data_IF_829863261301
#
_entry.id   IF_829863261301
#
_cell.length_a   1.000
_cell.length_b   1.000
_cell.length_c   1.000
_cell.angle_alpha   90.00
_cell.angle_beta   90.00
_cell.angle_gamma   90.00
#
_symmetry.space_group_name_H-M   'P 1'
#
loop_
_entity.id
_entity.type
_entity.pdbx_description
1 polymer ?
#
# COMPACT_ATOMS: atom_id res chain seq x y z
N UNK A 1 27.47 -23.10 -25.27
CA UNK A 1 25.94 -23.43 -25.71
C UNK A 1 25.13 -24.21 -24.65
N UNK A 2 24.63 -23.67 -23.35
CA UNK A 2 24.55 -24.98 -22.82
C UNK A 2 23.01 -24.26 -21.69
N UNK A 3 21.84 -24.99 -21.59
CA UNK A 3 20.47 -24.92 -21.21
C UNK A 3 19.94 -23.98 -20.35
N UNK A 4 19.17 -24.06 -21.64
CA UNK A 4 17.86 -23.02 -21.36
C UNK A 4 16.58 -24.59 -21.75
N UNK A 5 16.90 -25.05 -20.36
CA UNK A 5 15.55 -25.83 -19.88
C UNK A 5 14.51 -25.17 -19.77
N UNK A 6 13.22 -25.13 -20.19
CA UNK A 6 12.61 -24.51 -20.08
C UNK A 6 12.54 -24.94 -18.26
N UNK A 7 12.27 -23.78 -17.40
CA UNK A 7 12.42 -23.83 -16.00
C UNK A 7 10.74 -24.35 -15.74
N UNK A 8 10.71 -25.36 -14.81
CA UNK A 8 9.20 -25.82 -15.12
C UNK A 8 8.32 -24.60 -14.40
N UNK A 9 6.72 -24.39 -14.47
CA UNK A 9 6.09 -23.42 -13.99
C UNK A 9 6.38 -23.01 -12.52
N UNK A 10 6.80 -24.32 -11.61
CA UNK A 10 7.03 -24.16 -10.19
C UNK A 10 8.24 -23.70 -9.87
N UNK A 11 9.25 -23.78 -10.85
CA UNK A 11 10.46 -23.01 -10.30
C UNK A 11 10.42 -21.88 -10.87
N UNK A 12 9.46 -20.73 -12.18
CA UNK A 12 9.24 -19.72 -12.30
C UNK A 12 8.59 -19.00 -11.11
N UNK A 13 7.55 -19.82 -10.58
CA UNK A 13 7.05 -19.36 -9.72
C UNK A 13 7.73 -19.43 -7.91
N UNK A 14 8.30 -20.44 -8.12
CA UNK A 14 9.39 -20.15 -6.61
C UNK A 14 10.59 -18.97 -6.72
N UNK A 15 10.98 -18.76 -8.11
CA UNK A 15 11.71 -17.73 -8.43
C UNK A 15 10.88 -16.12 -8.14
N UNK A 16 10.16 -16.11 -8.64
CA UNK A 16 9.24 -15.30 -8.72
C UNK A 16 8.81 -14.75 -7.08
N UNK A 17 8.54 -15.69 -6.57
CA UNK A 17 8.08 -15.62 -5.04
C UNK A 17 9.23 -14.96 -3.87
N UNK A 18 10.43 -15.54 -4.58
CA UNK A 18 11.90 -15.35 -3.37
C UNK A 18 11.90 -13.91 -3.88
N UNK A 19 12.34 -13.57 -5.22
CA UNK A 19 12.26 -12.28 -5.42
C UNK A 19 11.39 -11.20 -5.15
N UNK A 20 9.85 -11.81 -5.06
CA UNK A 20 9.08 -10.78 -4.76
C UNK A 20 8.93 -10.35 -3.17
N UNK A 21 9.61 -11.63 -2.06
CA UNK A 21 9.61 -11.57 -0.83
C UNK A 21 10.62 -10.67 -0.34
N UNK A 22 11.90 -10.71 -1.18
CA UNK A 22 13.35 -9.99 -0.86
C UNK A 22 13.15 -8.53 -1.30
N UNK A 23 12.24 -8.40 -2.54
CA UNK A 23 12.13 -6.50 -2.80
C UNK A 23 10.86 -5.76 -1.73
N UNK A 24 10.50 -7.08 -1.31
CA UNK A 24 9.10 -6.47 -0.34
C UNK A 24 9.88 -6.02 0.93
N UNK A 25 9.99 -7.07 1.68
CA UNK A 25 10.68 -7.06 3.19
C UNK A 25 11.57 -5.73 2.81
N UNK A 26 12.23 -5.44 2.26
CA UNK A 26 12.76 -4.19 2.25
C UNK A 26 12.03 -2.80 2.13
N UNK A 27 11.35 -3.00 1.23
CA UNK A 27 9.86 -1.46 1.49
C UNK A 27 9.16 -1.75 2.49
N UNK A 28 8.60 -3.18 2.91
CA UNK A 28 8.17 -2.48 4.35
C UNK A 28 9.23 -2.46 5.18
N UNK A 29 9.99 -2.80 5.78
CA UNK A 29 10.59 -2.10 6.68
C UNK A 29 11.01 -0.58 6.60
N UNK A 30 11.54 -0.12 5.57
CA UNK A 30 11.64 1.32 5.03
C UNK A 30 10.22 2.49 5.51
N UNK A 31 8.77 1.86 4.88
CA UNK A 31 7.66 2.36 5.31
C UNK A 31 7.59 1.76 7.30
N UNK A 32 8.05 0.68 7.30
CA UNK A 32 7.85 0.77 9.16
C UNK A 32 8.56 2.05 10.04
N UNK A 33 9.53 2.61 9.54
CA UNK A 33 10.43 3.49 9.96
C UNK A 33 9.45 4.92 9.83
N UNK A 34 9.12 5.23 8.71
CA UNK A 34 8.68 6.16 8.13
C UNK A 34 7.35 6.40 8.84
N UNK A 35 6.48 5.16 9.13
CA UNK A 35 5.37 5.59 10.27
C UNK A 35 5.66 5.86 11.49
N UNK A 36 6.73 5.63 12.15
CA UNK A 36 7.34 6.01 13.13
C UNK A 36 7.50 7.15 12.99
N UNK A 37 8.21 7.55 12.13
CA UNK A 37 8.40 8.87 12.16
C UNK A 37 7.19 9.87 11.60
N UNK A 38 7.06 9.96 10.74
CA UNK A 38 5.56 10.63 10.11
C UNK A 38 4.33 10.74 10.64
N UNK A 39 4.01 9.59 11.27
CA UNK A 39 2.50 9.72 11.62
C UNK A 39 1.90 11.12 11.79
N UNK A 40 2.14 11.36 13.11
CA UNK A 40 2.04 12.69 13.47
C UNK A 40 1.25 13.37 12.78
N UNK A 41 2.22 13.99 11.62
CA UNK A 41 1.60 14.70 10.35
C UNK A 41 0.78 13.81 9.60
N UNK A 42 0.70 12.71 9.38
CA UNK A 42 -0.68 12.37 8.76
C UNK A 42 -1.59 11.98 9.65
N UNK A 43 -1.57 12.01 10.93
CA UNK A 43 -2.76 12.01 11.66
C UNK A 43 -3.42 13.53 11.68
N UNK A 44 -2.73 14.27 11.48
CA UNK A 44 -3.31 15.83 11.16
C UNK A 44 -3.66 16.08 9.68
N UNK A 45 -2.83 15.44 8.90
CA UNK A 45 -3.43 15.68 7.89
C UNK A 45 -4.92 15.31 6.96
N UNK A 46 -5.19 13.91 7.76
CA UNK A 46 -6.11 13.17 7.77
C UNK A 46 -7.51 13.90 8.46
N UNK A 47 -7.27 14.23 9.49
CA UNK A 47 -8.23 15.30 10.29
C UNK A 47 -8.66 16.45 9.00
N UNK A 48 -7.33 17.10 8.86
CA UNK A 48 -7.91 18.27 7.86
C UNK A 48 -8.50 18.21 6.53
N UNK A 49 -8.28 16.46 6.03
CA UNK A 49 -9.00 16.20 4.94
C UNK A 49 -10.54 16.01 5.08
N UNK A 50 -11.06 15.14 6.43
CA UNK A 50 -12.46 15.63 6.57
C UNK A 50 -12.90 16.40 7.36
N UNK A 51 -12.23 17.43 8.04
CA UNK A 51 -13.10 18.64 8.79
C UNK A 51 -12.77 20.04 7.90
N UNK A 52 -12.34 20.06 6.31
CA UNK A 52 -11.75 21.10 6.24
C UNK A 52 -10.72 22.04 6.36
N UNK A 53 -10.16 21.85 7.73
CA UNK A 53 -9.77 22.87 8.78
C UNK A 53 -8.34 23.33 7.78
N UNK A 54 -7.09 24.22 8.08
CA UNK A 54 -6.20 24.49 7.53
C UNK A 54 -5.14 23.59 8.69
N UNK A 55 -3.82 23.65 8.33
CA UNK A 55 -2.86 22.89 9.09
C UNK A 55 -2.54 23.10 10.13
N UNK A 56 -2.33 24.29 10.60
CA UNK A 56 -2.00 24.69 11.80
C UNK A 56 -3.16 24.52 13.19
N UNK A 57 -4.38 24.61 12.63
CA UNK A 57 -5.79 24.75 13.21
C UNK A 57 -5.92 23.70 13.75
N UNK A 58 -6.28 22.49 12.43
CA UNK A 58 -5.67 20.96 13.07
C UNK A 58 -5.22 20.55 14.07
N UNK A 59 -3.67 20.64 13.76
CA UNK A 59 -2.45 20.62 14.40
C UNK A 59 -2.51 21.08 16.23
N UNK A 60 -3.21 22.33 16.44
CA UNK A 60 -3.66 23.10 17.83
C UNK A 60 -4.75 21.93 18.07
N UNK A 61 -6.24 21.48 17.65
CA UNK A 61 -7.11 21.16 17.50
C UNK A 61 -6.54 20.08 18.43
N UNK A 62 -5.74 18.52 17.76
CA UNK A 62 -5.41 17.31 17.80
C UNK A 62 -4.46 17.98 19.46
N UNK A 63 -3.66 18.53 19.52
CA UNK A 63 -2.58 18.94 20.51
C UNK A 63 -3.99 19.67 21.89
N UNK A 64 -4.96 19.97 21.78
CA UNK A 64 -6.12 20.24 22.69
C UNK A 64 -6.59 19.23 23.02
N UNK A 65 -7.03 18.29 21.94
CA UNK A 65 -8.02 17.33 22.11
C UNK A 65 -7.17 15.72 23.28
N UNK A 66 -6.12 15.64 23.21
CA UNK A 66 -5.31 14.67 23.83
C UNK A 66 -3.82 14.50 23.80
N UNK A 67 -3.03 15.68 23.43
CA UNK A 67 -1.23 15.83 23.22
C UNK A 67 -0.83 15.14 22.56
N UNK A 68 0.40 14.32 22.80
CA UNK A 68 1.30 14.02 22.23
C UNK A 68 0.47 12.65 21.81
N UNK A 69 0.02 12.10 22.48
CA UNK A 69 -0.44 10.60 22.03
C UNK A 69 -1.68 10.89 21.45
N UNK A 70 -2.05 11.88 21.28
CA UNK A 70 -3.52 11.57 19.87
C UNK A 70 -3.34 11.63 18.87
N UNK A 71 -1.82 11.84 18.20
CA UNK A 71 -1.04 11.71 16.94
C UNK A 71 -0.74 10.86 16.54
N UNK A 72 -0.77 9.75 17.44
CA UNK A 72 -0.07 8.20 17.37
C UNK A 72 -1.56 7.42 17.69
N UNK A 73 -2.17 7.80 18.30
CA UNK A 73 -3.72 7.14 17.67
C UNK A 73 -4.11 6.29 16.50
N UNK A 74 -4.07 5.00 16.58
CA UNK A 74 -4.05 4.21 15.36
C UNK A 74 -2.68 3.71 14.88
N UNK A 75 -1.80 3.59 15.45
CA UNK A 75 -0.46 2.89 15.34
C UNK A 75 -0.36 1.91 14.95
N UNK A 76 -1.13 0.77 15.69
CA UNK A 76 -1.32 -0.42 15.36
C UNK A 76 -1.75 -0.86 14.26
N UNK A 77 -3.02 -0.60 13.64
CA UNK A 77 -3.40 -0.89 12.35
C UNK A 77 -2.56 0.10 11.24
N UNK A 78 -1.49 1.17 11.79
CA UNK A 78 -1.06 2.20 10.67
C UNK A 78 0.44 0.91 10.23
N UNK A 79 0.72 0.27 11.08
CA UNK A 79 2.11 -0.33 11.36
C UNK A 79 2.07 -1.47 10.63
N UNK A 80 1.04 -1.91 10.61
CA UNK A 80 0.85 -2.87 9.95
C UNK A 80 -0.36 -2.45 8.48
N UNK A 81 -0.88 -1.73 7.83
CA UNK A 81 -1.04 -1.14 6.85
C UNK A 81 -0.30 -0.55 5.91
N UNK A 82 0.73 0.26 6.89
CA UNK A 82 2.07 0.75 5.72
C UNK A 82 2.72 -0.52 5.09
N UNK A 83 3.74 -1.10 6.39
CA UNK A 83 4.49 -1.78 5.84
C UNK A 83 4.01 -3.29 4.99
N UNK A 84 2.53 -3.64 5.18
CA UNK A 84 2.45 -4.65 3.61
C UNK A 84 1.82 -3.89 2.59
N UNK A 85 0.96 -2.56 2.27
CA UNK A 85 0.79 -1.94 1.18
C UNK A 85 2.40 -2.05 0.29
N UNK A 86 3.74 -1.20 1.23
CA UNK A 86 4.79 -1.24 0.38
C UNK A 86 5.42 -2.53 0.10
N UNK A 87 5.00 -3.64 0.94
CA UNK A 87 5.96 -4.60 0.61
C UNK A 87 4.64 -5.29 -0.72
N UNK A 88 3.59 -5.12 -0.48
CA UNK A 88 2.65 -5.77 -1.64
C UNK A 88 2.94 -5.06 -3.33
N UNK A 89 3.11 -3.65 -3.05
CA UNK A 89 3.82 -3.25 -4.48
C UNK A 89 4.95 -3.32 -4.53
N UNK A 90 5.44 -3.49 -4.05
CA UNK A 90 7.42 -3.69 -4.66
C UNK A 90 7.46 -5.65 -4.77
N UNK A 91 6.71 -6.57 -4.04
CA UNK A 91 6.41 -7.82 -4.60
C UNK A 91 5.77 -7.91 -5.89
N UNK A 92 4.95 -7.02 -6.23
CA UNK A 92 3.56 -7.16 -7.17
C UNK A 92 4.50 -6.43 -8.62
N UNK A 93 5.31 -5.82 -7.94
CA UNK A 93 6.58 -5.34 -9.28
C UNK A 93 7.72 -5.86 -9.74
N UNK A 94 8.65 -6.33 -8.64
CA UNK A 94 9.50 -7.54 -8.56
C UNK A 94 8.68 -8.83 -9.06
N UNK A 95 7.45 -9.51 -8.88
CA UNK A 95 7.07 -10.57 -9.15
C UNK A 95 6.93 -10.84 -10.30
N UNK A 96 6.01 -9.70 -10.64
CA UNK A 96 5.20 -9.68 -12.14
C UNK A 96 6.62 -9.84 -12.91
N UNK A 97 7.37 -8.61 -12.81
CA UNK A 97 8.36 -8.80 -13.94
C UNK A 97 9.42 -9.55 -13.94
N UNK A 98 8.96 -10.31 -12.81
CA UNK A 98 10.20 -11.52 -12.63
C UNK A 98 9.51 -12.81 -13.55
N UNK A 99 8.37 -13.17 -13.56
CA UNK A 99 7.56 -13.88 -13.84
C UNK A 99 7.59 -13.76 -15.38
N UNK A 100 7.22 -12.40 -15.75
CA UNK A 100 7.05 -12.05 -17.58
C UNK A 100 8.39 -12.35 -17.93
N UNK A 101 9.68 -12.34 -17.10
CA UNK A 101 10.44 -12.19 -17.69
C UNK A 101 11.10 -13.74 -17.91
N UNK A 102 10.29 -14.17 -17.10
CA UNK A 102 10.36 -15.83 -17.81
C UNK A 102 10.10 -16.46 -18.89
N UNK A 103 9.25 -16.10 -19.27
CA UNK A 103 8.70 -16.56 -20.69
C UNK A 103 9.41 -16.11 -21.87
N UNK A 104 9.82 -16.74 -22.70
CA UNK A 104 10.20 -15.86 -23.92
C UNK A 104 9.39 -15.47 -24.44
N UNK A 105 8.07 -15.75 -25.00
CA UNK A 105 7.22 -14.57 -25.74
C UNK A 105 6.69 -13.27 -25.00
N UNK A 106 7.00 -12.85 -23.90
CA UNK A 106 6.70 -12.06 -22.58
C UNK A 106 8.07 -11.20 -22.51
N UNK A 107 8.86 -11.66 -22.92
CA UNK A 107 10.42 -11.46 -22.36
C UNK A 107 10.62 -9.69 -23.22
N UNK A 108 10.46 -9.94 -24.60
CA UNK A 108 10.60 -8.69 -25.36
C UNK A 108 9.30 -7.72 -25.10
N UNK A 109 8.08 -8.07 -24.31
CA UNK A 109 7.07 -6.75 -24.73
C UNK A 109 7.63 -5.57 -23.58
N UNK A 110 7.15 -4.37 -23.91
CA UNK A 110 7.18 -3.13 -23.75
C UNK A 110 7.28 -3.44 -22.51
N UNK A 111 8.52 -2.57 -21.81
CA UNK A 111 8.46 -2.48 -20.23
C UNK A 111 6.98 -2.10 -19.67
N UNK A 112 6.39 -1.08 -20.42
CA UNK A 112 5.30 -0.47 -20.02
C UNK A 112 3.85 -1.40 -19.77
N UNK A 113 4.08 -2.55 -20.43
CA UNK A 113 3.06 -3.56 -21.07
C UNK A 113 3.28 -4.36 -19.46
N UNK A 114 4.35 -4.86 -19.07
CA UNK A 114 4.58 -5.90 -18.07
C UNK A 114 4.33 -4.90 -16.53
N UNK A 115 4.92 -3.53 -16.61
CA UNK A 115 4.03 -2.43 -15.76
C UNK A 115 2.90 -2.59 -15.47
N UNK A 116 2.41 -2.24 -16.22
CA UNK A 116 0.40 -2.53 -16.69
C UNK A 116 0.35 -3.89 -15.26
N UNK A 117 0.66 -4.73 -15.78
CA UNK A 117 0.19 -6.14 -14.94
C UNK A 117 0.80 -6.06 -13.57
N UNK A 118 1.59 -5.65 -13.43
CA UNK A 118 2.04 -5.08 -11.96
C UNK A 118 1.47 -4.00 -11.22
N UNK A 119 1.24 -3.13 -11.61
CA UNK A 119 0.36 -2.05 -11.54
C UNK A 119 -1.43 -2.71 -10.96
N UNK A 120 -1.84 -3.89 -11.67
CA UNK A 120 -3.24 -4.03 -11.73
C UNK A 120 -2.88 -5.15 -10.42
N UNK A 121 -2.01 -6.15 -10.19
CA UNK A 121 -1.92 -6.96 -9.21
C UNK A 121 -1.88 -5.82 -7.88
N UNK A 122 -1.05 -4.80 -7.57
CA UNK A 122 -0.98 -4.05 -6.98
C UNK A 122 -2.35 -3.04 -6.11
N UNK A 123 -2.75 -3.03 -7.38
CA UNK A 123 -4.44 -2.46 -7.13
C UNK A 123 -5.63 -3.57 -6.48
N UNK A 124 -5.00 -4.74 -6.75
CA UNK A 124 -6.08 -5.71 -6.48
C UNK A 124 -5.68 -6.05 -4.98
N UNK A 125 -4.16 -5.67 -4.49
CA UNK A 125 -3.80 -6.12 -3.36
C UNK A 125 -4.24 -4.60 -2.26
N UNK A 126 -4.22 -3.43 -3.05
CA UNK A 126 -4.69 -2.79 -2.19
C UNK A 126 -6.36 -2.93 -1.55
N UNK A 127 -7.00 -3.53 -2.34
CA UNK A 127 -8.56 -3.87 -2.31
C UNK A 127 -8.51 -4.62 -1.19
N UNK A 128 -7.71 -5.66 -1.67
CA UNK A 128 -7.71 -6.63 0.22
C UNK A 128 -7.01 -5.96 1.19
N UNK A 129 -6.34 -4.99 1.59
CA UNK A 129 -5.80 -3.88 2.47
C UNK A 129 -6.86 -2.74 2.99
N UNK A 130 -8.55 -2.77 2.33
CA UNK A 130 -9.02 -1.79 2.50
C UNK A 130 -9.89 -1.47 3.90
N UNK A 131 -10.13 -2.63 4.70
CA UNK A 131 -10.26 -2.82 5.89
C UNK A 131 -9.17 -2.34 7.00
N UNK A 132 -8.09 -3.00 7.06
CA UNK A 132 -6.93 -2.51 7.70
C UNK A 132 -6.73 -0.46 7.41
N UNK A 133 -6.78 -0.50 5.88
CA UNK A 133 -6.84 1.51 5.71
C UNK A 133 -7.79 2.21 6.46
N UNK A 134 -8.84 1.45 6.47
CA UNK A 134 -10.45 2.17 6.87
C UNK A 134 -10.14 2.39 8.71
N UNK A 135 -9.38 1.03 9.35
CA UNK A 135 -9.44 0.95 10.62
C UNK A 135 -8.43 2.17 11.05
N UNK A 136 -7.52 2.29 10.51
CA UNK A 136 -6.16 3.48 10.41
C UNK A 136 -6.92 4.73 10.47
N UNK A 137 -7.49 5.01 9.14
CA UNK A 137 -8.00 6.51 8.85
C UNK A 137 -8.94 6.47 10.11
N UNK A 138 -10.07 6.03 10.20
CA UNK A 138 -11.40 6.20 11.40
C UNK A 138 -10.46 6.78 12.59
N UNK A 139 -9.78 5.60 13.02
CA UNK A 139 -8.75 6.19 14.50
C UNK A 139 -7.71 7.15 14.38
N UNK A 140 -7.33 8.03 13.53
CA UNK A 140 -6.87 8.95 13.05
C UNK A 140 -7.34 10.03 13.06
N UNK A 141 -8.68 10.40 12.67
CA UNK A 141 -9.46 11.16 12.24
C UNK A 141 -10.47 11.44 13.82
N UNK A 142 -11.11 10.48 14.07
CA UNK A 142 -11.80 10.65 15.55
C UNK A 142 -10.80 10.36 16.64
N UNK A 143 -10.16 9.16 16.65
CA UNK A 143 -9.40 9.43 17.96
C UNK A 143 -9.31 7.88 18.77
N UNK A 144 -10.34 7.30 18.47
CA UNK A 144 -11.55 6.36 19.18
C UNK A 144 -11.44 4.77 18.01
N UNK A 145 -11.50 3.55 18.47
CA UNK A 145 -11.39 2.35 18.10
C UNK A 145 -13.54 2.07 17.83
N UNK A 146 -13.95 2.73 18.90
CA UNK A 146 -15.68 2.74 18.86
C UNK A 146 -15.93 3.33 17.61
N UNK A 147 -15.67 3.98 17.04
CA UNK A 147 -16.18 4.68 15.86
C UNK A 147 -15.90 3.75 14.14
N UNK A 148 -15.01 2.71 14.69
CA UNK A 148 -14.86 1.58 13.76
C UNK A 148 -15.79 0.63 14.26
N UNK A 149 -15.97 0.47 15.28
CA UNK A 149 -17.19 -0.20 15.39
C UNK A 149 -18.49 -0.13 15.17
N UNK A 150 -19.01 1.47 15.45
CA UNK A 150 -19.68 1.86 14.83
C UNK A 150 -20.23 2.11 13.50
N UNK A 151 -19.22 2.28 12.80
CA UNK A 151 -19.06 2.16 11.11
C UNK A 151 -19.59 0.86 11.09
N UNK A 152 -19.03 -0.60 11.49
CA UNK A 152 -19.56 -1.44 11.13
C UNK A 152 -21.05 -2.14 11.33
N UNK A 153 -21.47 -1.27 12.83
CA UNK A 153 -22.44 -1.81 13.20
C UNK A 153 -24.03 -1.70 12.73
N UNK A 154 -23.38 0.20 12.08
CA UNK A 154 -24.19 1.35 10.79
C UNK A 154 -24.45 0.28 9.34
N UNK A 155 -23.39 -0.42 9.02
CA UNK A 155 -22.99 -0.44 7.52
C UNK A 155 -22.77 -1.54 7.33
N UNK A 156 -21.86 -2.45 8.01
CA UNK A 156 -21.95 -3.94 7.72
C UNK A 156 -20.43 -3.86 7.70
N UNK A 157 -20.13 -5.06 7.34
CA UNK A 157 -18.75 -5.45 6.99
C UNK A 157 -18.26 -4.54 5.30
N UNK A 158 -19.24 -4.58 4.60
CA UNK A 158 -18.48 -3.51 3.36
C UNK A 158 -18.19 -2.32 3.43
N UNK A 159 -19.04 -1.76 4.78
CA UNK A 159 -18.86 0.06 4.96
C UNK A 159 -16.68 0.07 5.14
N UNK A 160 -16.19 -0.76 5.67
CA UNK A 160 -14.42 -0.99 5.29
C UNK A 160 -14.18 -0.93 3.95
N UNK A 161 -14.89 -1.47 3.00
CA UNK A 161 -14.39 -1.49 1.53
C UNK A 161 -14.80 0.13 0.56
N UNK A 162 -15.69 0.82 1.65
CA UNK A 162 -16.25 1.99 1.44
C UNK A 162 -14.96 2.90 0.53
N UNK A 163 -15.04 3.20 -0.69
CA UNK A 163 -13.03 4.19 -1.45
C UNK A 163 -12.14 2.88 -1.89
N UNK A 164 -12.80 1.37 -1.93
CA UNK A 164 -11.53 0.65 -2.38
C UNK A 164 -11.49 0.95 -3.59
N UNK A 165 -12.70 0.91 -4.63
CA UNK A 165 -12.07 1.17 -6.30
C UNK A 165 -10.92 2.66 -6.20
N UNK A 166 -11.63 3.62 -5.37
CA UNK A 166 -10.85 4.66 -5.75
C UNK A 166 -9.32 4.27 -5.09
N UNK A 167 -9.16 3.74 -3.93
CA UNK A 167 -7.99 3.58 -3.62
C UNK A 167 -7.03 3.27 -4.57
N UNK A 168 -7.85 1.91 -5.10
CA UNK A 168 -7.05 0.74 -6.29
C UNK A 168 -6.66 1.68 -7.39
N UNK A 169 -7.88 2.33 -7.70
CA UNK A 169 -7.12 3.46 -9.11
C UNK A 169 -6.49 4.41 -9.00
N UNK A 170 -6.46 5.11 -7.75
CA UNK A 170 -5.18 6.02 -7.14
C UNK A 170 -3.67 5.02 -7.42
N UNK A 171 -3.62 3.81 -6.63
CA UNK A 171 -2.40 3.14 -6.87
C UNK A 171 -2.22 2.67 -8.05
N UNK A 172 -3.08 2.43 -8.81
CA UNK A 172 -2.67 2.02 -10.30
C UNK A 172 -2.15 3.11 -11.15
N UNK A 173 -2.77 4.29 -11.31
CA UNK A 173 -2.28 5.26 -12.09
C UNK A 173 -0.96 5.67 -11.09
N UNK A 174 -0.65 6.00 -9.99
CA UNK A 174 0.56 6.23 -9.41
C UNK A 174 1.35 5.32 -9.25
N UNK A 175 1.37 4.11 -9.30
CA UNK A 175 2.55 2.90 -9.75
C UNK A 175 2.33 2.60 -10.59
N UNK A 176 1.99 2.87 -12.27
CA UNK A 176 2.50 3.11 -13.37
C UNK A 176 3.47 4.04 -13.59
N UNK A 177 3.27 5.23 -13.70
CA UNK A 177 4.51 6.17 -13.64
C UNK A 177 5.49 6.16 -13.21
N UNK A 178 5.16 5.00 -11.67
CA UNK A 178 6.75 5.55 -10.71
C UNK A 178 7.66 4.35 -11.32
N UNK A 179 7.10 3.47 -11.44
CA UNK A 179 8.08 2.00 -12.11
C UNK A 179 7.94 2.67 -12.88
N UNK A 180 7.44 3.07 -14.18
CA UNK A 180 7.74 3.13 -15.65
C UNK A 180 9.01 3.89 -15.47
N UNK A 181 9.35 5.24 -14.72
CA UNK A 181 10.25 5.95 -14.76
C UNK A 181 11.62 4.82 -14.24
N UNK A 182 11.68 4.42 -13.21
CA UNK A 182 12.24 3.44 -12.38
C UNK A 182 13.25 2.12 -13.40
N UNK A 183 12.38 1.62 -14.23
CA UNK A 183 12.57 0.70 -15.06
C UNK A 183 13.13 1.54 -16.82
N UNK A 184 13.02 3.02 -17.13
CA UNK A 184 13.73 3.76 -17.84
C UNK A 184 15.05 3.73 -17.59
N UNK A 185 15.88 4.20 -15.90
CA UNK A 185 16.55 4.79 -15.26
C UNK A 185 17.74 3.72 -15.35
N UNK A 186 17.37 2.07 -15.32
CA UNK A 186 18.19 1.25 -14.98
C UNK A 186 18.60 0.18 -16.47
#
# INVERSE_FOLDING_TARGET
>A
MANQDNATFGEIMAKAGKSAMRGGTAGALAMGANVGALMWMRTTINYQYRNGTSFPVALRTLYADGGIPRFYRGVLPALIQGPMSRFGDTAANTGMMTLMNSYDSTKNLAVGVKTISASASAALFRIFLMPVDTCKTTMQVEGNFGAVVKKVKIGGVPALYQGSLAAASATFVGHYPWFFYLQLSQ
#
